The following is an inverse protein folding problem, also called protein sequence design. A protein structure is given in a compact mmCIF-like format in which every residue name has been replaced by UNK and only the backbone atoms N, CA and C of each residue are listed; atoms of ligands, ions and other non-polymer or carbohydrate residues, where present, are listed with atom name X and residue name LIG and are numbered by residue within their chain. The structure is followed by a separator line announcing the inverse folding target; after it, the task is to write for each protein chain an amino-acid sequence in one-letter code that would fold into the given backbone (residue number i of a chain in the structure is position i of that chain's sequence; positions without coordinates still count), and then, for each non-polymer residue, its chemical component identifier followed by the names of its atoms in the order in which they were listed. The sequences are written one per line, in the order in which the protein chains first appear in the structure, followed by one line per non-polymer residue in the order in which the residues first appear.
data_IF_031746817645
#
_entry.id   IF_031746817645
#
_cell.length_a   1.000
_cell.length_b   1.000
_cell.length_c   1.000
_cell.angle_alpha   90.00
_cell.angle_beta   90.00
_cell.angle_gamma   90.00
#
_symmetry.space_group_name_H-M   'P 1'
#
loop_
_entity.id
_entity.type
_entity.pdbx_description
1 polymer ?
#
# COMPACT_ATOMS: atom_id res chain seq x y z
N UNK A 1 11.58 -30.91 -8.77
CA UNK A 1 12.17 -29.78 -7.10
C UNK A 1 10.82 -29.46 -6.75
N UNK A 2 10.12 -29.85 -5.59
CA UNK A 2 9.27 -29.10 -5.00
C UNK A 2 8.50 -27.71 -5.41
N UNK A 3 7.42 -28.15 -6.11
CA UNK A 3 6.79 -26.89 -6.47
C UNK A 3 6.35 -26.09 -5.43
N UNK A 4 7.22 -25.02 -5.07
CA UNK A 4 6.38 -24.22 -3.91
C UNK A 4 4.74 -24.16 -4.24
N UNK A 5 4.16 -23.61 -2.99
CA UNK A 5 2.87 -23.98 -3.41
C UNK A 5 2.35 -22.32 -3.56
N UNK A 6 1.70 -21.57 -4.62
CA UNK A 6 1.55 -20.45 -4.65
C UNK A 6 0.93 -19.80 -3.27
N UNK A 7 1.29 -18.76 -2.65
CA UNK A 7 -0.08 -18.41 -1.69
C UNK A 7 -1.35 -18.16 -1.90
N UNK A 8 -1.81 -17.98 -1.05
CA UNK A 8 -4.04 -18.08 -1.12
C UNK A 8 -4.07 -16.39 -0.90
N UNK A 9 -5.04 -15.40 -1.63
CA UNK A 9 -5.29 -14.75 -1.20
C UNK A 9 -5.67 -14.23 0.80
N UNK A 10 -6.15 -14.90 1.24
CA UNK A 10 -5.93 -14.56 2.63
C UNK A 10 -4.92 -14.47 2.69
N UNK A 11 -3.93 -15.47 2.23
CA UNK A 11 -2.50 -15.52 2.80
C UNK A 11 -1.71 -13.93 2.45
N UNK A 12 -1.99 -13.60 1.11
CA UNK A 12 -1.61 -12.34 0.55
C UNK A 12 -2.03 -11.41 1.37
N UNK A 13 -3.16 -11.09 1.95
CA UNK A 13 -3.57 -9.85 2.70
C UNK A 13 -3.74 -10.34 4.23
N UNK A 14 -3.12 -11.09 4.52
CA UNK A 14 -2.79 -11.32 6.29
C UNK A 14 -1.33 -10.47 6.40
N UNK A 15 -0.43 -11.04 5.24
CA UNK A 15 1.25 -10.88 5.39
C UNK A 15 0.69 -9.33 5.06
N UNK A 16 0.02 -8.88 3.86
CA UNK A 16 0.31 -7.29 3.76
C UNK A 16 -0.56 -6.43 4.84
N UNK A 17 -1.05 -7.02 5.42
CA UNK A 17 -1.58 -6.11 6.63
C UNK A 17 -1.12 -5.89 8.05
N UNK A 18 -0.10 -7.54 8.47
CA UNK A 18 0.93 -7.71 9.31
C UNK A 18 2.24 -7.12 8.98
N UNK A 19 2.71 -6.22 7.69
CA UNK A 19 3.62 -5.42 7.30
C UNK A 19 3.24 -3.86 7.75
N UNK A 20 1.47 -3.76 7.16
CA UNK A 20 1.35 -2.11 7.15
C UNK A 20 1.23 -1.87 8.59
N UNK A 21 0.94 -3.06 9.56
CA UNK A 21 0.62 -2.80 10.56
C UNK A 21 2.19 -2.60 11.62
N UNK A 22 3.10 -3.63 11.36
CA UNK A 22 4.40 -3.26 11.83
C UNK A 22 5.23 -2.15 11.61
N UNK A 23 4.66 -1.09 10.03
CA UNK A 23 5.10 0.17 9.88
C UNK A 23 4.34 0.99 10.07
N UNK A 24 3.33 0.79 11.07
CA UNK A 24 2.34 2.41 11.14
C UNK A 24 1.84 2.37 9.69
N UNK A 25 2.17 2.03 8.66
CA UNK A 25 1.12 2.25 7.56
C UNK A 25 -0.77 1.80 7.43
N UNK A 26 -1.46 3.21 7.71
CA UNK A 26 -3.09 2.92 7.26
C UNK A 26 -3.59 2.56 5.66
N UNK A 27 -4.07 1.87 5.75
CA UNK A 27 -4.72 0.93 4.49
C UNK A 27 -6.28 1.22 3.99
N UNK A 28 -6.42 1.85 3.55
CA UNK A 28 -7.50 2.15 2.46
C UNK A 28 -7.64 1.60 0.87
N UNK A 29 -9.13 1.06 0.74
CA UNK A 29 -9.66 0.47 0.19
C UNK A 29 -10.43 1.87 -0.54
N UNK A 30 -10.33 2.19 -2.00
CA UNK A 30 -10.68 3.04 -2.65
C UNK A 30 -11.34 2.58 -3.90
N UNK A 31 -13.05 2.40 -3.46
CA UNK A 31 -13.65 2.06 -4.59
C UNK A 31 -13.86 0.59 -4.82
N UNK A 32 -14.85 -0.25 -5.86
CA UNK A 32 -14.67 -0.89 -6.36
C UNK A 32 -13.88 -1.39 -7.49
N UNK A 33 -13.15 -0.96 -8.01
CA UNK A 33 -12.41 -0.74 -9.07
C UNK A 33 -11.29 -1.24 -8.84
N UNK A 34 -10.77 -2.08 -7.67
CA UNK A 34 -9.31 -2.68 -7.43
C UNK A 34 -8.27 -1.59 -6.64
N UNK A 35 -8.52 -1.09 -6.29
CA UNK A 35 -7.25 0.26 -6.03
C UNK A 35 -6.93 0.10 -4.39
N UNK A 36 -5.84 -0.76 -3.95
CA UNK A 36 -5.66 0.09 -2.67
C UNK A 36 -4.53 1.75 -2.03
N UNK A 37 -4.81 1.97 -1.57
CA UNK A 37 -4.21 2.75 -0.93
C UNK A 37 -3.39 2.73 0.65
N UNK A 38 -1.93 3.38 0.48
CA UNK A 38 -1.78 3.60 1.79
C UNK A 38 -0.97 4.43 2.31
N UNK A 39 -1.19 5.27 3.60
CA UNK A 39 -1.25 6.24 3.94
C UNK A 39 -0.38 6.25 5.05
N UNK A 40 0.91 6.90 5.50
CA UNK A 40 0.99 7.92 6.88
C UNK A 40 1.72 8.79 6.70
N UNK A 41 1.15 9.70 8.18
CA UNK A 41 1.65 11.28 8.41
C UNK A 41 3.00 10.74 8.88
N UNK A 42 3.93 12.03 8.98
CA UNK A 42 5.32 12.26 9.13
C UNK A 42 5.74 13.88 9.44
N UNK A 43 6.60 13.76 9.95
CA UNK A 43 7.02 15.76 10.25
C UNK A 43 7.62 15.91 9.19
N UNK A 44 7.23 17.00 8.68
CA UNK A 44 7.20 17.84 7.78
C UNK A 44 8.25 18.15 7.61
N UNK A 45 8.75 18.02 6.33
CA UNK A 45 10.53 18.89 5.98
C UNK A 45 11.51 17.07 6.05
N UNK A 46 11.29 16.12 6.87
CA UNK A 46 12.07 15.00 7.21
C UNK A 46 11.90 14.12 6.14
N UNK A 47 13.20 14.28 5.73
CA UNK A 47 13.84 13.60 3.84
C UNK A 47 13.89 12.22 4.81
N UNK A 48 14.63 11.79 5.34
CA UNK A 48 14.79 10.56 6.02
C UNK A 48 13.55 9.97 6.56
N UNK A 49 12.71 10.61 7.08
CA UNK A 49 11.28 9.68 7.44
C UNK A 49 10.64 9.46 6.06
N UNK A 50 10.76 10.85 5.19
CA UNK A 50 9.84 10.33 3.74
C UNK A 50 10.56 9.51 3.18
N UNK A 51 11.64 8.95 3.03
CA UNK A 51 12.40 7.82 1.80
C UNK A 51 11.71 6.72 2.65
N UNK A 52 12.03 6.24 4.26
CA UNK A 52 11.34 5.36 5.02
C UNK A 52 10.49 4.55 4.27
N UNK A 53 9.02 5.79 4.87
CA UNK A 53 7.91 5.57 4.15
C UNK A 53 7.43 4.95 2.92
N UNK A 54 8.37 5.89 1.82
CA UNK A 54 8.28 5.64 0.68
C UNK A 54 8.51 3.98 0.36
N UNK A 55 9.68 3.89 0.46
CA UNK A 55 10.26 1.88 0.66
C UNK A 55 9.29 1.06 1.23
N UNK A 56 8.77 1.58 2.30
CA UNK A 56 7.74 0.47 3.06
C UNK A 56 6.51 0.77 2.45
N UNK A 57 6.25 1.42 1.96
CA UNK A 57 4.51 1.71 1.16
C UNK A 57 5.11 1.17 -0.36
N UNK A 58 6.01 1.13 -0.51
CA UNK A 58 5.98 0.62 -2.44
C UNK A 58 6.57 -0.99 -2.13
N UNK A 59 7.53 -1.43 -0.91
CA UNK A 59 7.44 -3.16 -0.62
C UNK A 59 5.79 -3.49 0.56
N UNK A 60 5.11 -2.91 0.78
CA UNK A 60 3.59 -3.40 0.87
C UNK A 60 2.67 -3.18 0.00
N UNK A 61 2.87 -2.55 -0.82
CA UNK A 61 2.27 -2.61 -2.01
C UNK A 61 2.53 -3.42 -3.15
N UNK A 62 3.87 -3.72 -3.34
CA UNK A 62 4.09 -5.35 -3.63
C UNK A 62 4.23 -7.07 -3.91
N UNK A 63 3.52 -6.40 -2.20
CA UNK A 63 3.05 -8.33 -1.96
C UNK A 63 1.85 -7.95 -2.43
N UNK A 64 1.13 -7.20 -2.70
CA UNK A 64 -0.45 -7.45 -3.28
C UNK A 64 -0.38 -7.88 -4.42
N UNK A 65 0.54 -7.97 -5.36
CA UNK A 65 1.12 -8.81 -6.57
C UNK A 65 -0.32 -8.49 -8.08
N UNK A 66 0.08 -6.85 -7.90
CA UNK A 66 -1.00 -6.30 -8.80
C UNK A 66 -0.37 -7.23 -10.11
N UNK A 67 -1.07 -7.12 -11.36
CA UNK A 67 -1.21 -7.61 -12.42
C UNK A 67 -1.33 -6.95 -13.91
N UNK A 68 -0.44 -5.98 -13.87
CA UNK A 68 -0.82 -4.47 -14.51
C UNK A 68 -1.88 -3.41 -13.83
N UNK A 69 -1.78 -1.95 -14.24
CA UNK A 69 -2.66 -0.85 -13.50
C UNK A 69 -1.19 0.14 -13.41
N UNK A 70 -1.35 0.72 -12.55
CA UNK A 70 -0.39 2.06 -12.12
C UNK A 70 0.20 2.39 -10.73
N UNK A 71 0.81 2.93 -10.29
CA UNK A 71 1.26 3.38 -8.79
C UNK A 71 1.22 4.93 -9.24
N UNK A 72 0.71 5.70 -7.82
CA UNK A 72 1.00 7.11 -8.21
C UNK A 72 0.65 7.40 -6.61
N UNK A 73 0.78 9.18 -6.30
CA UNK A 73 0.81 9.90 -5.24
C UNK A 73 1.84 10.29 -4.81
N UNK A 74 1.75 9.87 -3.91
CA UNK A 74 3.72 10.48 -3.18
C UNK A 74 5.03 10.19 -3.09
N UNK A 75 5.21 9.38 -4.51
CA UNK A 75 6.36 9.47 -5.21
C UNK A 75 7.41 10.45 -5.40
N UNK A 76 8.51 9.90 -5.34
CA UNK A 76 9.99 10.60 -4.82
C UNK A 76 9.99 11.82 -6.91
N UNK A 77 9.38 11.08 -7.83
CA UNK A 77 9.80 11.42 -9.00
C UNK A 77 8.44 12.44 -9.13
N UNK A 78 7.74 12.54 -8.41
CA UNK A 78 6.30 13.24 -8.69
C UNK A 78 5.94 14.37 -7.85
N UNK A 79 5.44 15.33 -7.88
CA UNK A 79 4.36 16.38 -7.58
C UNK A 79 3.83 16.17 -5.74
N UNK A 80 3.76 14.80 -5.91
CA UNK A 80 2.58 14.39 -4.75
C UNK A 80 3.97 14.21 -3.68
N UNK A 81 5.01 13.60 -4.25
CA UNK A 81 6.52 13.37 -2.91
C UNK A 81 6.91 14.34 -2.89
N UNK A 82 6.80 15.92 -3.33
CA UNK A 82 6.82 17.67 -3.00
C UNK A 82 5.97 17.90 -1.84
N UNK A 83 4.75 17.61 -2.39
CA UNK A 83 3.76 17.98 -1.60
C UNK A 83 3.53 17.21 0.19
N UNK A 84 3.81 15.65 -0.19
CA UNK A 84 4.52 15.09 1.06
C UNK A 84 5.07 15.69 1.99
N UNK A 85 6.46 15.73 1.17
CA UNK A 85 7.62 16.48 2.06
C UNK A 85 7.22 17.94 2.73
N UNK A 86 6.63 18.46 1.85
CA UNK A 86 5.80 19.84 2.38
C UNK A 86 4.78 19.83 3.63
N UNK A 87 4.36 18.44 3.53
CA UNK A 87 2.73 18.28 4.47
C UNK A 87 2.71 17.58 5.50
N UNK A 88 3.98 16.58 5.26
CA UNK A 88 4.02 15.88 6.61
C UNK A 88 2.89 14.60 5.93
N UNK A 89 2.37 14.72 4.98
CA UNK A 89 1.42 13.69 4.66
C UNK A 89 2.00 12.59 3.55
N UNK A 90 1.95 11.72 3.67
CA UNK A 90 1.95 10.47 2.76
C UNK A 90 1.06 9.36 1.88
N UNK A 91 0.95 9.75 0.73
CA UNK A 91 -0.43 8.95 0.34
C UNK A 91 0.17 7.96 -0.98
N UNK A 92 0.12 6.31 -1.39
CA UNK A 92 0.41 5.74 -2.33
C UNK A 92 -0.81 5.26 -2.58
N UNK A 93 -0.92 5.09 -3.75
CA UNK A 93 -2.15 4.54 -4.40
C UNK A 93 -1.99 3.48 -5.56
N UNK A 94 -2.19 2.20 -5.67
CA UNK A 94 -2.18 1.00 -6.25
C UNK A 94 -3.10 0.46 -7.12
N UNK A 95 -3.21 0.66 -8.87
CA UNK A 95 -4.17 0.12 -8.86
C UNK A 95 -4.13 -1.26 -9.84
N UNK A 96 -5.05 -2.20 -9.87
CA UNK A 96 -4.63 -3.46 -10.71
C UNK A 96 -4.43 -4.55 -9.51
N UNK A 97 -4.46 -4.86 -8.48
CA UNK A 97 -4.53 -5.45 -6.99
C UNK A 97 -5.89 -6.65 -7.54
N UNK A 98 -5.27 -7.38 -7.62
CA UNK A 98 -6.30 -9.18 -7.67
C UNK A 98 -7.46 -8.88 -7.01
N UNK A 99 -8.70 -8.72 -8.18
CA UNK A 99 -10.03 -8.56 -6.96
C UNK A 99 -10.41 -9.57 -5.63
N UNK A 100 -9.84 -11.16 -5.85
CA UNK A 100 -9.74 -12.20 -5.18
C UNK A 100 -8.65 -11.47 -3.59
N UNK A 101 -7.43 -10.79 -3.65
CA UNK A 101 -7.21 -10.51 -2.63
C UNK A 101 -7.48 -9.15 -2.14
N UNK A 102 -8.34 -8.44 -2.70
CA UNK A 102 -9.21 -6.88 -2.28
C UNK A 102 -10.26 -7.68 -1.55
N UNK A 103 -11.14 -8.70 -2.26
CA UNK A 103 -12.54 -9.34 -1.42
C UNK A 103 -11.81 -9.78 0.03
N UNK A 104 -10.58 -10.77 0.06
CA UNK A 104 -10.12 -11.01 1.10
C UNK A 104 -9.48 -9.76 2.11
N UNK A 105 -8.96 -8.53 1.64
CA UNK A 105 -9.01 -7.61 3.01
C UNK A 105 -10.15 -6.99 3.34
N UNK A 106 -11.34 -6.91 2.23
CA UNK A 106 -12.53 -6.24 3.07
C UNK A 106 -13.00 -7.27 3.94
N UNK A 107 -12.88 -8.29 4.24
CA UNK A 107 -13.46 -9.47 5.02
C UNK A 107 -13.06 -9.24 5.77
N UNK A 108 -11.97 -8.78 6.48
CA UNK A 108 -10.88 -8.16 7.64
C UNK A 108 -11.16 -7.42 8.24
N UNK A 109 -12.12 -6.34 7.99
CA UNK A 109 -12.76 -5.25 8.54
C UNK A 109 -11.37 -4.42 8.94
N UNK A 110 -10.02 -4.42 8.52
CA UNK A 110 -9.04 -3.59 9.10
C UNK A 110 -8.40 -2.31 7.93
N UNK A 111 -9.29 -2.54 6.92
CA UNK A 111 -9.05 -1.66 6.08
C UNK A 111 -9.94 -0.40 6.04
N UNK A 112 -10.23 0.44 5.88
CA UNK A 112 -10.72 1.75 5.67
C UNK A 112 -11.34 1.39 4.21
N UNK A 113 -13.06 1.46 4.42
CA UNK A 113 -13.31 2.41 2.82
C UNK A 113 -13.39 4.06 2.73
N UNK A 114 -13.04 3.99 1.28
CA UNK A 114 -13.17 5.21 0.88
C UNK A 114 -13.14 5.59 -1.06
#
# INVERSE_FOLDING_TARGET
MPTSKKPTATEIADAFLAFCVKNEVVVRLKTTKGVVAVEKTFTAGDRTWYCHIEMCANNALDMLGAKGGSRWGSTSDSVGGASALNSGRFALNQSGTPLRVIAALRKTGKCLEG
#
